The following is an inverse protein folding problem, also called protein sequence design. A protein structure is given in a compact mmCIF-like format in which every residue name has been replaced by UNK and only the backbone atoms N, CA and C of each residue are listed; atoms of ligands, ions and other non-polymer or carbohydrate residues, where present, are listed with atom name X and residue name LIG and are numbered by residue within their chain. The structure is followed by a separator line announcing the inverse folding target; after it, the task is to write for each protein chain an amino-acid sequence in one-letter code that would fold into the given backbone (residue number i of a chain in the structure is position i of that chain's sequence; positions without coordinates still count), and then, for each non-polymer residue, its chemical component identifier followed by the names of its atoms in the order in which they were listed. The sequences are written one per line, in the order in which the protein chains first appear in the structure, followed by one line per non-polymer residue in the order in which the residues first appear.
data_IF_681738088361
#
_entry.id   IF_681738088361
#
_cell.length_a   1.000
_cell.length_b   1.000
_cell.length_c   1.000
_cell.angle_alpha   90.00
_cell.angle_beta   90.00
_cell.angle_gamma   90.00
#
_symmetry.space_group_name_H-M   'P 1'
#
loop_
_entity.id
_entity.type
_entity.pdbx_description
1 polymer ?
#
# COMPACT_ATOMS: atom_id res chain seq x y z
N UNK A 1 -2.11 28.14 43.77
CA UNK A 1 -1.90 29.68 43.20
C UNK A 1 -2.28 29.14 41.59
N UNK A 2 -3.13 30.18 41.15
CA UNK A 2 -3.89 30.64 39.83
C UNK A 2 -3.06 32.13 39.77
N UNK A 3 -2.61 32.01 38.22
CA UNK A 3 -2.64 33.41 37.74
C UNK A 3 -2.99 33.54 36.24
N UNK A 4 -4.18 34.32 36.50
CA UNK A 4 -5.11 34.63 35.10
C UNK A 4 -3.79 35.55 34.17
N UNK A 5 -3.75 35.23 32.92
CA UNK A 5 -3.37 35.97 31.64
C UNK A 5 -4.77 36.42 31.13
N UNK A 6 -5.01 37.68 31.17
CA UNK A 6 -6.29 38.16 30.73
C UNK A 6 -5.33 39.26 29.29
N UNK A 7 -6.12 39.23 27.78
CA UNK A 7 -6.29 40.36 27.04
C UNK A 7 -5.25 41.34 27.12
N UNK A 8 -5.00 41.67 25.44
CA UNK A 8 -5.23 43.24 24.93
C UNK A 8 -4.92 42.53 23.10
N UNK A 9 -5.90 43.12 22.49
CA UNK A 9 -5.46 44.10 21.37
C UNK A 9 -4.58 45.08 21.58
N UNK A 10 -4.21 45.46 20.44
CA UNK A 10 -4.31 46.87 19.80
C UNK A 10 -3.57 46.77 18.56
N UNK A 11 -4.39 47.42 17.48
CA UNK A 11 -3.72 47.83 15.91
C UNK A 11 -3.06 49.05 15.75
N UNK A 12 -2.09 49.17 15.31
CA UNK A 12 -1.17 50.75 15.27
C UNK A 12 -1.13 50.70 13.62
N UNK A 13 -2.06 51.89 12.97
CA UNK A 13 -2.02 52.83 12.05
C UNK A 13 -0.62 53.37 12.28
N UNK A 14 -0.03 53.69 10.85
CA UNK A 14 1.07 55.07 10.92
C UNK A 14 0.19 55.38 9.18
N UNK A 15 -0.09 56.77 9.74
CA UNK A 15 -0.47 57.66 8.21
C UNK A 15 0.65 58.46 8.26
N UNK A 16 1.06 58.69 7.03
CA UNK A 16 1.25 60.43 6.62
C UNK A 16 2.72 60.67 6.39
N UNK A 17 2.76 61.31 5.51
CA UNK A 17 3.38 62.39 4.93
C UNK A 17 2.81 62.66 3.78
N UNK A 18 2.85 64.19 3.08
CA UNK A 18 1.45 64.71 1.96
C UNK A 18 1.89 65.62 1.53
N UNK A 19 2.02 65.45 0.03
CA UNK A 19 2.09 66.99 -0.65
C UNK A 19 2.04 66.65 -1.57
N UNK A 20 1.02 67.70 -2.34
CA UNK A 20 -0.10 68.31 -3.64
C UNK A 20 0.69 68.42 -4.91
N UNK A 21 0.66 68.23 -5.99
CA UNK A 21 -0.30 68.12 -7.05
C UNK A 21 0.00 69.37 -7.85
N UNK A 22 -1.17 69.69 -9.34
CA UNK A 22 -2.11 69.12 -9.61
C UNK A 22 -2.04 68.87 -11.19
N UNK A 23 -3.43 68.33 -11.54
CA UNK A 23 -4.05 68.57 -13.07
C UNK A 23 -3.47 68.18 -14.09
N UNK A 24 -4.79 67.90 -15.21
CA UNK A 24 -4.78 67.01 -16.30
C UNK A 24 -4.19 67.37 -17.96
N UNK A 25 -4.43 66.61 -18.65
CA UNK A 25 -4.80 66.37 -20.30
C UNK A 25 -3.78 66.64 -21.25
N UNK A 26 -3.46 65.91 -22.00
CA UNK A 26 -3.63 66.06 -23.66
C UNK A 26 -3.40 64.45 -24.07
N UNK A 27 -4.03 64.08 -25.05
CA UNK A 27 -3.72 63.18 -26.18
C UNK A 27 -3.80 63.83 -27.51
N UNK A 28 -2.38 63.92 -28.72
CA UNK A 28 -2.86 63.13 -29.69
C UNK A 28 -0.80 62.77 -29.86
N UNK A 29 -0.44 61.22 -30.54
CA UNK A 29 -0.96 60.76 -31.56
C UNK A 29 -0.43 59.58 -31.91
N UNK A 30 -0.62 58.76 -32.71
CA UNK A 30 0.02 57.30 -33.44
C UNK A 30 0.25 57.85 -34.96
N UNK A 31 0.91 57.18 -35.76
CA UNK A 31 1.92 56.37 -35.51
C UNK A 31 3.75 56.58 -36.91
N UNK A 32 4.36 55.36 -36.70
CA UNK A 32 4.19 54.60 -37.89
C UNK A 32 4.97 52.90 -36.98
N UNK A 33 4.07 52.63 -37.48
CA UNK A 33 4.19 50.82 -37.17
C UNK A 33 5.61 50.15 -37.40
N UNK A 34 6.67 50.04 -37.05
CA UNK A 34 7.77 49.04 -37.23
C UNK A 34 7.92 47.76 -36.86
N UNK A 35 7.77 46.50 -37.67
CA UNK A 35 7.50 45.25 -37.37
C UNK A 35 8.98 44.82 -37.23
N UNK A 36 9.91 44.62 -36.12
CA UNK A 36 10.74 43.80 -36.04
C UNK A 36 11.06 43.35 -34.87
N UNK A 37 12.09 42.55 -34.42
CA UNK A 37 11.55 40.95 -34.12
C UNK A 37 11.01 39.99 -32.62
N UNK A 38 10.20 39.71 -32.28
CA UNK A 38 9.82 39.28 -31.22
C UNK A 38 10.80 38.70 -30.88
N UNK A 39 11.40 39.25 -29.07
CA UNK A 39 12.60 38.88 -28.70
C UNK A 39 12.29 37.22 -28.16
N UNK A 40 12.84 36.26 -28.44
CA UNK A 40 12.66 35.15 -27.73
C UNK A 40 12.49 34.97 -26.56
N UNK A 41 10.82 34.06 -26.58
CA UNK A 41 10.56 34.24 -25.34
C UNK A 41 11.52 32.99 -24.44
N UNK A 42 12.17 33.39 -23.67
CA UNK A 42 13.30 32.53 -22.76
C UNK A 42 11.86 31.27 -22.19
N UNK A 43 11.82 30.36 -22.80
CA UNK A 43 11.07 29.16 -22.80
C UNK A 43 11.76 28.98 -21.08
N UNK A 44 11.24 28.95 -20.07
CA UNK A 44 11.53 28.27 -19.11
C UNK A 44 11.67 26.81 -18.98
N UNK A 45 13.55 26.69 -19.37
CA UNK A 45 14.03 25.34 -18.99
C UNK A 45 12.94 24.46 -17.75
N UNK A 46 12.89 23.87 -18.55
CA UNK A 46 11.73 22.67 -17.70
C UNK A 46 12.60 22.77 -16.00
N UNK A 47 12.01 22.55 -14.76
CA UNK A 47 12.74 22.58 -13.74
C UNK A 47 13.58 21.30 -13.89
N UNK A 48 14.72 21.27 -14.21
CA UNK A 48 15.23 19.77 -13.97
C UNK A 48 14.96 18.72 -12.42
N UNK A 49 13.80 18.22 -12.62
CA UNK A 49 13.58 17.41 -11.52
C UNK A 49 14.77 16.78 -11.24
N UNK A 50 15.23 17.19 -9.84
CA UNK A 50 16.35 16.47 -9.32
C UNK A 50 16.31 14.52 -9.38
N UNK A 51 16.85 14.44 -10.62
CA UNK A 51 16.30 12.55 -10.28
C UNK A 51 16.79 12.18 -8.79
N UNK A 52 16.17 11.71 -8.03
CA UNK A 52 16.35 10.82 -6.62
C UNK A 52 17.69 10.30 -7.33
N UNK A 53 18.98 10.38 -6.25
CA UNK A 53 19.98 10.06 -6.38
C UNK A 53 20.55 8.40 -6.56
N UNK A 54 20.53 7.83 -7.16
CA UNK A 54 19.99 5.65 -6.73
C UNK A 54 20.86 5.60 -5.26
N UNK A 55 19.45 5.01 -4.57
CA UNK A 55 19.83 5.10 -3.07
C UNK A 55 20.65 3.45 -3.13
N UNK A 56 21.82 3.59 -3.18
CA UNK A 56 23.27 2.82 -2.99
C UNK A 56 22.78 1.47 -3.86
N UNK A 57 23.72 0.62 -4.08
CA UNK A 57 23.69 -0.92 -4.29
C UNK A 57 23.70 -1.77 -3.26
N UNK A 58 23.95 -1.10 -2.53
CA UNK A 58 23.62 -2.33 -1.07
C UNK A 58 23.04 -2.03 -0.33
N UNK A 59 21.55 -0.92 -0.53
CA UNK A 59 20.50 -0.54 0.80
C UNK A 59 19.50 -1.89 0.12
N UNK A 60 19.37 -2.63 1.47
CA UNK A 60 17.72 -3.17 1.63
C UNK A 60 16.98 -2.07 1.70
N UNK A 61 15.71 -2.25 1.05
CA UNK A 61 14.49 -1.08 0.72
C UNK A 61 13.91 -1.32 2.00
N UNK A 62 14.05 -2.12 3.00
CA UNK A 62 13.43 -2.26 4.57
C UNK A 62 14.40 -2.55 5.66
N UNK A 63 14.61 -1.98 6.03
CA UNK A 63 15.53 -2.07 7.36
C UNK A 63 14.54 -2.94 8.44
N UNK A 64 15.34 -4.20 9.11
CA UNK A 64 14.52 -5.05 10.47
C UNK A 64 15.46 -4.47 11.42
N UNK A 65 14.59 -3.64 12.12
CA UNK A 65 15.09 -2.79 13.15
C UNK A 65 14.88 -4.17 14.72
N UNK A 66 14.05 -4.88 14.89
CA UNK A 66 14.00 -5.50 15.32
C UNK A 66 12.94 -6.54 15.22
N UNK A 67 13.20 -8.40 15.21
CA UNK A 67 12.16 -9.66 15.37
C UNK A 67 12.11 -9.89 16.65
N UNK A 68 10.97 -10.12 17.07
CA UNK A 68 10.77 -10.85 18.13
C UNK A 68 9.85 -12.14 17.42
N UNK A 69 10.28 -13.45 18.38
CA UNK A 69 9.95 -14.58 17.85
C UNK A 69 9.08 -15.16 19.37
N UNK A 70 7.30 -15.30 19.56
CA UNK A 70 6.89 -15.62 20.91
C UNK A 70 6.78 -17.09 21.12
N UNK A 71 7.62 -17.64 21.36
CA UNK A 71 7.54 -18.76 22.22
C UNK A 71 6.08 -19.04 22.96
N UNK A 72 5.40 -19.11 22.72
CA UNK A 72 3.86 -19.32 23.45
C UNK A 72 3.59 -20.76 24.14
N UNK A 73 4.41 -21.71 23.69
CA UNK A 73 4.21 -23.25 24.52
C UNK A 73 5.00 -23.82 25.31
N UNK A 74 4.18 -24.08 26.30
CA UNK A 74 4.47 -24.88 27.59
C UNK A 74 5.19 -26.44 26.89
N UNK A 75 4.49 -27.24 26.40
CA UNK A 75 5.05 -28.24 25.81
C UNK A 75 5.25 -28.64 24.51
N UNK A 76 5.74 -30.03 24.23
CA UNK A 76 6.22 -30.33 22.53
C UNK A 76 5.15 -30.68 22.28
N UNK A 77 3.68 -31.48 22.66
CA UNK A 77 2.99 -31.71 22.17
C UNK A 77 1.97 -30.50 21.82
N UNK A 78 1.74 -29.63 22.49
CA UNK A 78 1.12 -28.33 21.65
C UNK A 78 1.99 -27.77 20.61
N UNK A 79 3.51 -27.78 20.59
CA UNK A 79 4.35 -27.51 19.59
C UNK A 79 4.23 -28.34 18.12
N UNK A 80 3.61 -29.90 18.31
CA UNK A 80 3.52 -30.85 17.10
C UNK A 80 1.90 -30.85 16.81
N UNK A 81 0.63 -30.21 17.84
CA UNK A 81 -0.11 -30.46 17.37
C UNK A 81 -0.61 -29.58 16.62
N UNK A 82 0.07 -27.75 16.81
CA UNK A 82 -0.11 -26.86 16.27
C UNK A 82 0.26 -26.56 14.70
N UNK A 83 1.77 -27.25 14.79
CA UNK A 83 2.46 -27.56 13.66
C UNK A 83 1.86 -28.47 12.58
N UNK A 84 1.02 -29.44 12.48
CA UNK A 84 0.09 -30.01 12.31
C UNK A 84 -0.91 -29.19 11.38
N UNK A 85 -1.32 -28.28 12.51
CA UNK A 85 -2.99 -27.10 12.12
C UNK A 85 -1.63 -26.71 11.07
N UNK A 86 -0.76 -25.82 10.80
CA UNK A 86 -0.27 -25.23 10.12
C UNK A 86 0.48 -25.84 8.74
N UNK A 87 0.76 -27.22 9.07
CA UNK A 87 0.58 -27.80 7.57
C UNK A 87 -0.36 -28.20 6.85
N UNK A 88 -1.71 -28.52 7.68
CA UNK A 88 -2.71 -28.37 6.97
C UNK A 88 -3.28 -26.85 6.14
N UNK A 89 -3.17 -26.13 6.85
CA UNK A 89 -3.47 -24.90 5.54
C UNK A 89 -2.28 -24.21 4.97
N UNK A 90 -1.00 -25.23 4.70
CA UNK A 90 -0.16 -25.13 3.88
C UNK A 90 -0.88 -25.97 2.47
N UNK A 91 -1.07 -24.77 1.49
CA UNK A 91 -1.45 -25.24 0.19
C UNK A 91 -0.48 -25.55 -0.56
N UNK A 92 -0.92 -26.74 -1.99
CA UNK A 92 0.17 -26.66 -2.48
C UNK A 92 0.83 -25.39 -3.61
N UNK A 93 0.78 -24.48 -2.80
CA UNK A 93 1.21 -23.13 -3.23
C UNK A 93 2.58 -22.30 -3.55
N UNK A 94 3.20 -21.53 -3.76
CA UNK A 94 4.44 -20.62 -3.95
C UNK A 94 4.70 -20.62 -1.88
N UNK A 95 5.89 -20.31 -1.76
CA UNK A 95 6.65 -19.68 -0.23
C UNK A 95 5.11 -18.50 0.10
N UNK A 96 5.16 -17.43 -0.64
CA UNK A 96 4.31 -16.41 -0.58
C UNK A 96 2.64 -16.74 -0.09
N UNK A 97 2.64 -17.44 -1.37
CA UNK A 97 0.92 -17.60 -1.34
C UNK A 97 0.27 -18.29 0.41
N UNK A 98 1.51 -19.51 0.05
CA UNK A 98 1.06 -20.18 1.76
C UNK A 98 1.80 -19.32 2.78
N UNK A 99 2.97 -18.11 3.18
CA UNK A 99 2.65 -17.45 4.25
C UNK A 99 1.52 -16.28 4.12
N UNK A 100 1.27 -15.90 2.63
CA UNK A 100 -0.44 -14.94 3.11
C UNK A 100 -1.51 -15.58 3.99
N UNK A 101 -1.42 -16.98 3.27
CA UNK A 101 -3.08 -17.87 4.18
C UNK A 101 -2.60 -18.23 5.12
N UNK A 102 -1.37 -18.70 5.91
CA UNK A 102 -0.45 -19.37 7.41
C UNK A 102 -1.58 -18.14 8.29
N UNK A 103 -3.05 -18.76 8.85
CA UNK A 103 -3.37 -17.82 9.55
C UNK A 103 -2.65 -18.64 11.35
N UNK A 104 -1.97 -19.66 11.31
CA UNK A 104 -1.35 -20.15 12.62
C UNK A 104 0.02 -20.68 11.81
N UNK A 105 1.36 -19.97 12.78
CA UNK A 105 2.19 -20.12 13.07
C UNK A 105 2.44 -20.72 14.39
N UNK A 106 3.43 -21.45 14.69
CA UNK A 106 3.67 -21.97 15.66
C UNK A 106 3.93 -20.82 16.46
N UNK A 107 5.31 -20.34 16.15
CA UNK A 107 6.25 -19.25 16.99
C UNK A 107 5.50 -18.15 15.96
N UNK A 108 4.81 -17.18 16.52
CA UNK A 108 4.43 -15.82 15.25
C UNK A 108 5.47 -14.98 15.62
N UNK A 109 5.90 -14.44 14.92
CA UNK A 109 6.87 -13.27 14.42
C UNK A 109 6.16 -11.59 14.80
N UNK A 110 6.72 -10.85 15.54
CA UNK A 110 6.69 -8.99 15.52
C UNK A 110 7.87 -8.94 15.49
N UNK A 111 7.42 -7.99 14.07
CA UNK A 111 9.07 -7.80 13.68
C UNK A 111 8.57 -6.02 13.18
N UNK A 112 9.30 -5.05 14.04
CA UNK A 112 9.70 -3.63 13.46
C UNK A 112 10.83 -3.72 12.57
N UNK A 113 9.98 -2.93 11.43
CA UNK A 113 10.64 -2.40 10.28
C UNK A 113 10.40 -1.00 9.85
N UNK A 114 11.51 -0.53 8.59
CA UNK A 114 11.22 0.88 8.08
C UNK A 114 11.54 0.64 6.94
N UNK A 115 11.00 1.66 6.07
CA UNK A 115 11.10 1.82 4.62
C UNK A 115 12.20 2.76 4.23
N UNK A 116 13.38 2.30 3.71
CA UNK A 116 14.62 2.87 3.76
C UNK A 116 14.62 4.00 2.14
N UNK A 117 13.50 4.92 2.44
CA UNK A 117 13.42 5.38 1.44
C UNK A 117 13.10 6.96 1.81
N UNK A 118 13.73 7.84 1.23
CA UNK A 118 13.82 9.08 2.01
C UNK A 118 12.83 9.96 1.61
N UNK A 119 11.73 9.68 2.34
CA UNK A 119 10.47 10.78 1.71
C UNK A 119 9.17 10.64 2.65
N UNK A 120 8.20 11.66 2.55
CA UNK A 120 7.77 12.03 3.55
C UNK A 120 6.28 10.70 3.79
N UNK A 121 6.21 10.26 2.45
CA UNK A 121 5.11 9.10 2.72
C UNK A 121 5.81 7.62 3.29
N UNK A 122 6.92 7.35 2.67
CA UNK A 122 7.81 6.70 3.74
C UNK A 122 8.00 6.56 5.46
N UNK A 123 8.31 7.80 5.67
CA UNK A 123 7.93 8.62 6.78
C UNK A 123 6.70 8.40 7.75
N UNK A 124 5.79 8.57 7.13
CA UNK A 124 4.31 8.46 7.51
C UNK A 124 3.92 6.91 7.47
N UNK A 125 4.52 6.30 7.10
CA UNK A 125 4.27 4.55 6.73
C UNK A 125 5.17 4.19 7.97
N UNK A 126 6.54 3.93 8.19
CA UNK A 126 7.06 3.77 9.32
C UNK A 126 6.77 4.29 10.94
N UNK A 127 5.95 5.31 10.76
CA UNK A 127 5.57 5.58 11.85
C UNK A 127 4.15 5.09 11.97
N UNK A 128 3.62 4.80 11.21
CA UNK A 128 2.17 3.23 11.21
C UNK A 128 2.37 2.30 11.72
N UNK A 129 3.82 1.56 10.97
CA UNK A 129 4.31 0.23 11.03
C UNK A 129 4.73 0.30 13.25
N UNK A 130 5.51 1.64 13.07
CA UNK A 130 6.01 1.05 14.86
C UNK A 130 4.71 1.77 15.63
N UNK A 131 3.54 2.31 15.19
CA UNK A 131 2.30 2.57 16.08
C UNK A 131 1.55 0.85 16.21
N UNK A 132 1.96 0.40 14.98
CA UNK A 132 1.43 -1.36 14.95
C UNK A 132 2.18 -2.19 15.95
N UNK A 133 3.38 -2.27 15.51
CA UNK A 133 4.49 -3.07 16.58
C UNK A 133 3.93 -2.79 17.91
N UNK A 134 4.39 -1.36 18.60
CA UNK A 134 3.98 -0.80 19.57
C UNK A 134 2.57 -1.36 20.27
N UNK A 135 1.19 -1.21 19.58
CA UNK A 135 0.19 -2.27 20.04
C UNK A 135 0.32 -3.40 20.16
N UNK A 136 1.19 -4.59 19.45
CA UNK A 136 1.30 -6.09 19.32
C UNK A 136 2.35 -6.10 20.69
N UNK A 137 2.57 -5.53 21.05
CA UNK A 137 3.63 -5.42 22.47
C UNK A 137 2.19 -5.07 23.83
N UNK A 138 1.27 -4.75 23.65
CA UNK A 138 0.30 -4.96 24.31
C UNK A 138 -1.01 -5.55 24.40
N UNK A 139 -1.72 -6.48 23.19
CA UNK A 139 -2.56 -7.16 23.07
C UNK A 139 -2.26 -8.31 23.46
N UNK A 140 -3.60 -8.93 24.44
CA UNK A 140 -3.71 -10.41 24.62
C UNK A 140 -3.84 -11.16 23.74
N UNK A 141 -2.92 -12.30 23.88
CA UNK A 141 -3.36 -13.28 22.61
C UNK A 141 -1.81 -13.92 21.59
N UNK A 142 -1.92 -14.60 20.60
CA UNK A 142 -1.02 -14.59 19.77
C UNK A 142 -0.70 -13.91 18.89
N UNK A 143 -0.31 -12.79 19.19
CA UNK A 143 0.47 -11.59 18.39
C UNK A 143 1.18 -11.82 17.32
N UNK A 144 0.89 -11.43 15.67
CA UNK A 144 1.93 -11.37 14.76
C UNK A 144 2.39 -9.63 14.33
N UNK A 145 3.20 -9.53 13.51
CA UNK A 145 3.28 -8.57 12.52
C UNK A 145 4.54 -8.89 11.45
N UNK A 146 4.11 -8.94 10.53
CA UNK A 146 4.86 -9.55 9.69
C UNK A 146 5.15 -8.95 8.31
N UNK A 147 6.16 -9.37 7.26
CA UNK A 147 5.41 -8.71 5.94
C UNK A 147 6.37 -9.20 5.45
N UNK A 148 6.25 -9.44 3.61
CA UNK A 148 7.14 -9.67 2.60
C UNK A 148 7.52 -8.31 1.63
N UNK A 149 8.44 -8.32 1.04
CA UNK A 149 8.88 -7.44 0.07
C UNK A 149 9.39 -7.78 -1.30
N UNK A 150 8.74 -7.27 -2.11
CA UNK A 150 8.92 -7.59 -4.04
C UNK A 150 9.25 -6.28 -4.75
N UNK A 151 10.04 -5.91 -5.34
CA UNK A 151 10.36 -4.96 -6.35
C UNK A 151 10.53 -4.83 -7.91
N UNK A 152 10.57 -4.14 -8.18
CA UNK A 152 11.91 -3.88 -9.57
C UNK A 152 12.21 -2.65 -10.01
N UNK A 153 12.73 -2.08 -10.60
CA UNK A 153 13.64 -1.26 -11.17
C UNK A 153 12.75 0.28 -10.76
N UNK A 154 11.57 0.07 -10.40
CA UNK A 154 10.54 1.31 -10.23
C UNK A 154 9.63 0.94 -8.93
N UNK A 155 9.55 -0.08 -8.33
CA UNK A 155 8.85 0.10 -7.67
C UNK A 155 8.79 -1.29 -6.70
N UNK A 156 8.63 -0.33 -5.40
CA UNK A 156 8.50 -1.72 -4.00
C UNK A 156 7.46 -2.14 -3.53
N UNK A 157 6.94 -2.77 -3.33
CA UNK A 157 6.13 -3.45 -2.85
C UNK A 157 5.89 -4.52 -1.27
N UNK A 158 5.32 -3.64 -0.78
CA UNK A 158 5.83 -4.49 1.42
C UNK A 158 4.47 -4.49 1.39
N UNK A 159 3.87 -6.31 0.93
CA UNK A 159 2.22 -6.65 1.62
C UNK A 159 2.99 -7.11 3.00
N UNK A 160 2.14 -6.69 4.09
CA UNK A 160 1.92 -6.57 5.54
C UNK A 160 0.90 -7.47 5.91
N UNK A 161 1.04 -8.08 6.67
CA UNK A 161 0.41 -8.99 7.50
C UNK A 161 0.55 -9.20 8.67
N UNK A 162 -0.81 -8.33 9.58
CA UNK A 162 -0.94 -8.19 10.95
C UNK A 162 -2.11 -9.11 12.09
N UNK A 163 -2.07 -9.22 13.29
CA UNK A 163 -3.52 -9.61 13.85
C UNK A 163 -2.86 -10.27 15.03
N UNK A 164 -3.63 -11.14 15.45
CA UNK A 164 -4.03 -11.92 16.78
C UNK A 164 -4.75 -13.08 16.56
N UNK A 165 -4.15 -13.95 17.09
CA UNK A 165 -5.41 -15.28 17.40
C UNK A 165 -5.18 -15.63 18.94
N UNK A 166 -6.14 -16.14 19.63
CA UNK A 166 -6.58 -16.52 21.10
C UNK A 166 -6.74 -18.15 20.63
N UNK A 167 -6.06 -19.36 21.11
CA UNK A 167 -5.94 -21.12 21.16
C UNK A 167 -7.36 -21.05 21.61
N UNK A 168 -8.08 -22.01 20.43
CA UNK A 168 -9.82 -22.21 20.68
C UNK A 168 -10.54 -21.44 21.01
N UNK A 169 -10.18 -20.08 19.88
CA UNK A 169 -11.24 -18.75 20.21
C UNK A 169 -11.36 -18.46 18.73
N UNK A 170 -11.61 -17.87 18.12
CA UNK A 170 -11.34 -16.83 16.79
C UNK A 170 -10.09 -16.14 16.18
N UNK A 171 -10.26 -15.87 15.09
CA UNK A 171 -8.81 -15.15 14.86
C UNK A 171 -9.17 -13.80 14.28
N UNK A 172 -8.52 -12.61 14.27
CA UNK A 172 -8.46 -11.43 14.11
C UNK A 172 -7.08 -10.74 13.53
N UNK A 173 -7.33 -10.90 11.85
CA UNK A 173 -6.36 -10.07 11.14
C UNK A 173 -6.37 -9.38 10.17
N UNK A 174 -5.31 -8.55 9.50
CA UNK A 174 -5.39 -7.41 7.91
C UNK A 174 -4.08 -8.25 7.56
N UNK A 175 -4.36 -8.21 6.38
CA UNK A 175 -3.71 -7.97 5.28
C UNK A 175 -3.58 -6.92 4.02
N UNK A 176 -2.43 -5.91 3.60
CA UNK A 176 -2.41 -4.81 3.09
C UNK A 176 -1.02 -4.68 2.78
N UNK A 177 -1.40 -3.75 1.52
CA UNK A 177 -0.07 -3.35 1.01
C UNK A 177 0.48 -1.82 1.01
N UNK A 178 1.44 -1.80 0.95
CA UNK A 178 1.74 -0.42 0.55
C UNK A 178 3.00 -0.47 -1.12
N UNK A 179 2.58 0.11 -2.04
CA UNK A 179 3.27 0.25 -3.27
C UNK A 179 3.78 1.75 -3.03
N UNK A 180 5.46 1.38 -3.32
CA UNK A 180 6.19 2.90 -3.63
C UNK A 180 7.02 2.91 -4.79
N UNK A 181 6.82 3.85 -5.22
CA UNK A 181 7.40 4.08 -6.77
C UNK A 181 9.03 4.55 -5.82
N UNK A 182 10.11 4.28 -6.14
CA UNK A 182 11.26 3.76 -5.99
C UNK A 182 12.39 5.45 -6.34
N UNK A 183 11.24 6.09 -7.42
CA UNK A 183 12.20 7.10 -7.86
C UNK A 183 11.94 7.89 -7.44
N UNK A 184 10.86 8.58 -6.41
CA UNK A 184 10.81 10.05 -5.93
C UNK A 184 9.74 9.53 -4.37
N UNK A 185 9.85 8.19 -4.06
CA UNK A 185 9.49 7.83 -2.88
C UNK A 185 7.64 7.93 -2.61
N UNK A 186 7.18 8.34 -3.58
CA UNK A 186 5.71 8.45 -3.11
C UNK A 186 4.72 7.22 -3.40
N UNK A 187 3.61 6.88 -2.25
CA UNK A 187 2.87 5.72 -2.56
C UNK A 187 2.04 5.82 -3.66
N UNK A 188 2.20 4.68 -4.38
CA UNK A 188 1.27 4.57 -5.61
C UNK A 188 -0.34 3.63 -5.33
N UNK A 189 -1.22 4.22 -5.58
CA UNK A 189 -2.44 3.91 -5.22
C UNK A 189 -2.94 2.39 -5.97
N UNK A 190 -3.32 1.50 -6.07
CA UNK A 190 -3.84 0.73 -6.78
C UNK A 190 -4.43 1.08 -7.98
N UNK A 191 -5.23 2.03 -8.01
CA UNK A 191 -5.79 2.87 -9.45
C UNK A 191 -4.08 3.43 -10.09
N UNK A 192 -3.58 4.12 -9.65
CA UNK A 192 -2.27 4.34 -10.05
C UNK A 192 -1.18 3.21 -11.30
N UNK A 193 -1.57 2.40 -9.49
CA UNK A 193 -0.51 1.17 -10.33
C UNK A 193 -1.25 0.50 -11.32
N UNK A 194 -2.39 -0.42 -11.70
CA UNK A 194 -2.76 -0.55 -12.93
C UNK A 194 -2.70 0.45 -13.81
N UNK A 195 -3.00 1.47 -14.10
CA UNK A 195 -2.72 2.55 -15.08
C UNK A 195 -1.06 2.18 -15.73
N UNK A 196 -0.13 1.96 -14.45
CA UNK A 196 1.59 1.86 -15.49
C UNK A 196 1.48 0.90 -15.65
N UNK A 197 0.43 -0.34 -15.44
CA UNK A 197 0.69 -1.30 -16.04
C UNK A 197 -0.33 -1.53 -17.88
N UNK A 198 -0.81 -0.45 -18.07
CA UNK A 198 -1.81 -0.25 -19.05
C UNK A 198 -3.00 -1.07 -18.85
N UNK A 199 -3.53 -1.43 -17.66
CA UNK A 199 -4.54 -2.29 -17.31
C UNK A 199 -5.73 -1.48 -16.89
N UNK A 200 -7.00 -1.90 -17.36
CA UNK A 200 -8.41 -1.11 -16.69
C UNK A 200 -8.81 -2.50 -15.81
N UNK A 201 -9.90 -1.87 -15.34
CA UNK A 201 -10.33 -2.87 -14.26
C UNK A 201 -10.73 -4.06 -14.86
N UNK A 202 -11.87 -3.63 -16.02
CA UNK A 202 -12.15 -4.88 -17.10
C UNK A 202 -11.31 -5.93 -17.29
N UNK A 203 -10.06 -5.52 -17.75
CA UNK A 203 -8.92 -6.38 -17.80
C UNK A 203 -8.67 -6.94 -16.88
N UNK A 204 -8.70 -6.66 -15.62
CA UNK A 204 -8.48 -7.81 -14.51
C UNK A 204 -9.33 -8.44 -14.11
N UNK A 205 -10.65 -8.09 -14.19
CA UNK A 205 -12.11 -9.22 -14.18
C UNK A 205 -11.81 -9.78 -15.38
N UNK A 206 -11.53 -9.87 -16.35
CA UNK A 206 -11.32 -10.95 -17.23
C UNK A 206 -10.15 -11.61 -16.91
N UNK A 207 -8.87 -11.40 -16.60
CA UNK A 207 -8.07 -12.17 -16.39
C UNK A 207 -8.36 -13.31 -15.29
N UNK A 208 -8.90 -12.54 -14.11
CA UNK A 208 -9.53 -13.53 -12.75
C UNK A 208 -9.98 -13.98 -13.61
N UNK A 209 -11.33 -13.95 -14.24
CA UNK A 209 -12.21 -14.82 -14.75
C UNK A 209 -11.79 -16.12 -15.65
N UNK A 210 -10.72 -15.99 -16.05
CA UNK A 210 -9.92 -16.43 -17.34
C UNK A 210 -8.95 -17.16 -16.28
N UNK A 211 -8.52 -17.32 -15.50
CA UNK A 211 -7.27 -17.92 -13.58
C UNK A 211 -8.15 -19.10 -13.40
N UNK A 212 -9.64 -18.30 -12.79
CA UNK A 212 -10.47 -19.37 -11.95
C UNK A 212 -10.77 -20.47 -13.14
N UNK A 213 -11.16 -20.13 -14.38
CA UNK A 213 -12.05 -21.02 -15.31
C UNK A 213 -10.41 -22.35 -15.48
N UNK A 214 -9.69 -21.56 -15.85
CA UNK A 214 -8.29 -22.56 -16.13
C UNK A 214 -8.06 -23.56 -14.54
N UNK A 215 -8.46 -23.46 -13.19
CA UNK A 215 -8.72 -23.95 -12.35
C UNK A 215 -10.05 -24.82 -11.87
N UNK A 216 -10.85 -25.09 -13.28
CA UNK A 216 -12.17 -25.85 -12.96
C UNK A 216 -13.56 -24.99 -12.37
N UNK A 217 -12.78 -23.91 -11.92
CA UNK A 217 -13.56 -23.27 -10.85
C UNK A 217 -14.95 -21.66 -11.89
N UNK A 218 -16.33 -22.02 -11.62
CA UNK A 218 -16.99 -20.98 -12.51
C UNK A 218 -18.17 -20.43 -12.20
N UNK A 219 -18.12 -20.48 -10.71
CA UNK A 219 -19.26 -19.98 -10.47
C UNK A 219 -18.58 -19.35 -8.74
N UNK A 220 -19.51 -18.05 -8.90
CA UNK A 220 -18.90 -17.45 -7.24
C UNK A 220 -19.50 -17.48 -6.38
N UNK A 221 -18.73 -17.98 -5.21
CA UNK A 221 -19.17 -18.24 -4.12
C UNK A 221 -20.48 -17.69 -3.41
N UNK A 222 -20.77 -16.64 -4.08
CA UNK A 222 -21.98 -16.12 -3.69
C UNK A 222 -23.47 -16.53 -4.45
N UNK A 223 -23.18 -17.17 -5.60
CA UNK A 223 -23.57 -18.14 -6.25
C UNK A 223 -23.85 -19.48 -6.61
N UNK A 224 -23.00 -20.10 -5.47
CA UNK A 224 -22.76 -21.66 -5.18
C UNK A 224 -23.96 -21.92 -4.77
N UNK A 225 -24.88 -22.72 -5.64
CA UNK A 225 -26.10 -23.50 -4.81
C UNK A 225 -26.30 -25.08 -4.77
N UNK A 226 -25.40 -25.99 -5.00
CA UNK A 226 -24.62 -27.15 -5.19
C UNK A 226 -23.97 -27.25 -4.24
N UNK A 227 -23.42 -28.17 -3.24
CA UNK A 227 -22.10 -28.88 -2.39
C UNK A 227 -20.80 -28.92 -3.51
N UNK A 228 -20.92 -29.10 -4.70
CA UNK A 228 -19.97 -29.14 -5.64
C UNK A 228 -19.34 -28.22 -6.32
N UNK A 229 -20.58 -26.70 -6.74
CA UNK A 229 -20.03 -25.65 -6.76
C UNK A 229 -19.24 -24.93 -5.58
N UNK A 230 -19.94 -25.26 -4.15
CA UNK A 230 -19.52 -24.39 -2.93
C UNK A 230 -18.11 -24.67 -2.86
N UNK A 231 -17.75 -26.32 -3.05
CA UNK A 231 -16.15 -26.87 -2.94
C UNK A 231 -15.71 -26.00 -4.35
N UNK A 232 -15.75 -25.57 -5.22
CA UNK A 232 -15.22 -25.01 -6.28
C UNK A 232 -15.94 -23.42 -6.79
N UNK A 233 -15.79 -22.22 -5.61
CA UNK A 233 -15.77 -21.06 -6.22
C UNK A 233 -15.05 -19.99 -6.12
N UNK A 234 -15.19 -18.97 -6.76
CA UNK A 234 -14.55 -17.92 -6.73
C UNK A 234 -15.03 -16.96 -5.72
N UNK A 235 -14.19 -15.65 -5.20
CA UNK A 235 -14.50 -14.09 -5.14
C UNK A 235 -15.17 -13.74 -6.48
N UNK A 236 -16.69 -12.65 -6.31
CA UNK A 236 -17.11 -12.48 -7.61
C UNK A 236 -15.95 -11.01 -7.92
N UNK A 237 -15.43 -11.13 -9.22
CA UNK A 237 -14.68 -10.06 -9.79
C UNK A 237 -15.43 -8.97 -10.24
N UNK A 238 -16.33 -9.16 -9.93
CA UNK A 238 -17.68 -7.96 -10.47
C UNK A 238 -17.90 -7.24 -9.43
N UNK A 239 -17.78 -7.74 -7.99
CA UNK A 239 -17.33 -6.64 -6.94
C UNK A 239 -16.45 -6.01 -7.07
N UNK A 240 -15.35 -5.91 -7.96
CA UNK A 240 -13.83 -5.63 -7.85
C UNK A 240 -14.92 -3.93 -8.51
N UNK A 241 -14.11 -2.56 -8.23
CA UNK A 241 -14.58 -1.55 -8.62
C UNK A 241 -13.68 -0.16 -8.55
N UNK A 242 -13.52 1.22 -8.66
CA UNK A 242 -12.93 1.76 -8.89
C UNK A 242 -12.87 2.66 -7.40
N UNK A 243 -14.04 2.25 -6.54
CA UNK A 243 -13.98 3.29 -5.47
C UNK A 243 -13.71 1.59 -4.41
N UNK A 244 -13.45 0.79 -4.52
CA UNK A 244 -12.95 -0.45 -3.95
C UNK A 244 -11.59 -0.98 -3.67
N UNK A 245 -10.93 -0.36 -5.06
CA UNK A 245 -9.91 -1.04 -5.50
C UNK A 245 -8.76 -0.86 -4.50
N UNK A 246 -8.66 0.13 -3.67
CA UNK A 246 -7.52 0.39 -2.38
C UNK A 246 -7.37 -0.71 -1.40
N UNK A 247 -8.60 -1.63 -1.64
CA UNK A 247 -9.25 -2.89 -0.03
C UNK A 247 -8.22 -3.69 -0.46
N UNK A 248 -7.75 -4.52 -2.19
CA UNK A 248 -7.17 -5.31 -2.57
C UNK A 248 -5.80 -5.23 -2.43
N UNK A 249 -5.39 -6.79 -2.43
CA UNK A 249 -3.65 -6.60 -2.24
C UNK A 249 -3.31 -6.83 -3.73
N UNK A 250 -2.89 -5.51 -4.51
CA UNK A 250 -1.82 -5.70 -5.90
C UNK A 250 -0.95 -5.58 -5.27
N UNK A 251 0.44 -6.18 -5.99
CA UNK A 251 1.57 -6.01 -5.61
C UNK A 251 2.24 -6.53 -6.81
N UNK A 252 3.65 -5.56 -7.57
CA UNK A 252 4.50 -6.23 -7.84
C UNK A 252 5.68 -7.13 -7.63
N UNK A 253 5.82 -8.23 -8.34
CA UNK A 253 6.85 -8.95 -8.29
C UNK A 253 7.59 -9.42 -9.59
N UNK A 254 9.08 -8.87 -9.64
CA UNK A 254 9.75 -8.49 -10.77
C UNK A 254 9.20 -7.71 -11.47
N UNK A 255 8.51 -7.71 -13.11
CA UNK A 255 8.16 -6.97 -14.12
C UNK A 255 6.48 -7.12 -13.80
N UNK A 256 5.84 -8.08 -13.54
CA UNK A 256 4.43 -8.42 -13.61
C UNK A 256 3.95 -7.84 -12.27
N UNK A 257 2.81 -7.28 -12.20
CA UNK A 257 1.69 -6.99 -11.44
C UNK A 257 0.80 -8.18 -10.92
N UNK A 258 0.89 -8.69 -9.48
CA UNK A 258 -0.10 -9.78 -9.05
C UNK A 258 -1.16 -8.90 -8.27
N UNK A 259 -2.20 -9.52 -8.17
CA UNK A 259 -3.69 -9.74 -7.71
C UNK A 259 -3.95 -11.15 -6.81
N UNK A 260 -3.99 -10.52 -5.34
CA UNK A 260 -4.52 -11.70 -4.40
C UNK A 260 -6.29 -12.14 -4.14
N UNK A 261 -6.08 -12.93 -5.54
CA UNK A 261 -7.91 -13.46 -5.79
C UNK A 261 -8.02 -14.41 -4.49
N UNK A 262 -9.43 -14.98 -4.20
CA UNK A 262 -9.46 -16.00 -3.29
C UNK A 262 -10.47 -17.08 -4.48
N UNK A 263 -10.08 -18.59 -4.10
CA UNK A 263 -10.13 -19.64 -4.70
C UNK A 263 -11.14 -20.66 -3.66
N UNK A 264 -11.96 -20.87 -3.66
CA UNK A 264 -12.02 -22.47 -2.80
C UNK A 264 -12.09 -23.60 -3.92
N UNK A 265 -11.38 -24.46 -3.16
CA UNK A 265 -11.41 -25.56 -4.04
C UNK A 265 -10.55 -26.91 -3.37
N UNK A 266 -11.36 -28.33 -3.04
CA UNK A 266 -10.63 -29.18 -2.05
C UNK A 266 -9.39 -28.80 -2.02
N UNK A 267 -8.19 -28.95 -3.08
CA UNK A 267 -7.32 -28.73 -3.21
C UNK A 267 -6.09 -27.78 -2.26
N UNK A 268 -7.02 -26.28 -2.57
CA UNK A 268 -6.75 -25.14 -2.18
C UNK A 268 -7.45 -24.73 -0.71
N UNK A 269 -8.73 -25.30 -0.42
CA UNK A 269 -9.45 -25.41 1.03
C UNK A 269 -9.62 -23.79 1.32
N UNK A 270 -10.16 -22.82 0.91
CA UNK A 270 -10.65 -21.69 0.52
C UNK A 270 -9.63 -20.51 1.55
N UNK A 271 -8.56 -20.43 0.04
CA UNK A 271 -7.95 -19.86 0.85
C UNK A 271 -7.35 -18.29 -0.84
N UNK A 272 -6.68 -17.51 -0.05
CA UNK A 272 -6.30 -16.71 -1.10
C UNK A 272 -5.08 -17.06 -2.08
N UNK A 273 -4.85 -16.81 -2.90
CA UNK A 273 -4.23 -17.27 -4.54
C UNK A 273 -3.59 -15.58 -5.52
N UNK A 274 -2.23 -16.38 -5.31
CA UNK A 274 -1.41 -14.88 -6.40
C UNK A 274 -1.16 -15.30 -7.50
N UNK A 275 -2.45 -14.70 -8.45
CA UNK A 275 -3.01 -14.45 -9.85
C UNK A 275 -2.35 -13.42 -10.33
N UNK A 276 -1.28 -13.57 -11.57
CA UNK A 276 -0.60 -12.39 -12.72
C UNK A 276 -1.70 -11.99 -12.95
N UNK A 277 -1.27 -10.43 -13.31
CA UNK A 277 -2.34 -9.69 -14.27
C UNK A 277 -1.71 -8.88 -15.06
N UNK A 278 -0.56 -8.80 -15.24
CA UNK A 278 0.18 -8.10 -16.49
C UNK A 278 0.86 -9.04 -16.96
#
# INVERSE_FOLDING_TARGET
MKKILTSFLLMVMIVGCVQQGPTEAEKPEEPPVVEQPEKPVEQEKPEETKYVKKIDENKDWVIVEKTEVLDLYSTEEEKIFRKMLSDLVSTHSDDFTNWYNTIYTPNPEITLFSINIDSKDADTVNKYIKELYESKQTEVGHQYLSYKCFFNDSILSIVVKEGSFIPGSDWKGSKFVYNFDITNGNLISNTNLIDRYSLSIDDIKDKLLDFYASKGSTVSCDKAETEEEQNYCFTEPNHIKQDNLERYVLFVENNDLYFMGFLNNPLYFGNSIKIKIS
#
